data_IF_135286532080
#
_entry.id   IF_135286532080
#
_cell.length_a   1.000
_cell.length_b   1.000
_cell.length_c   1.000
_cell.angle_alpha   90.00
_cell.angle_beta   90.00
_cell.angle_gamma   90.00
#
_symmetry.space_group_name_H-M   'P 1'
#
loop_
_entity.id
_entity.type
_entity.pdbx_description
1 polymer ?
#
# COMPACT_ATOMS: atom_id res chain seq x y z
N UNK A 1 -9.45 -0.82 14.21
CA UNK A 1 -7.86 -0.94 13.48
C UNK A 1 -8.37 -1.61 12.28
N UNK A 2 -8.25 -1.44 11.22
CA UNK A 2 -8.30 -2.16 9.90
C UNK A 2 -7.49 -3.03 9.22
N UNK A 3 -7.00 -4.21 9.08
CA UNK A 3 -5.89 -4.60 7.87
C UNK A 3 -6.42 -5.27 6.83
N UNK A 4 -5.63 -4.79 6.17
CA UNK A 4 -5.74 -5.25 4.09
C UNK A 4 -4.44 -5.78 3.96
N UNK A 5 -4.84 -6.70 3.09
CA UNK A 5 -3.49 -7.44 2.07
C UNK A 5 -3.48 -7.03 0.57
N UNK A 6 -2.20 -6.67 -0.07
CA UNK A 6 -2.13 -6.51 -1.65
C UNK A 6 -0.86 -6.83 -1.74
N UNK A 7 -0.94 -7.45 -3.09
CA UNK A 7 0.06 -7.54 -4.23
C UNK A 7 0.69 -5.70 -4.49
N UNK A 8 2.03 -5.79 -4.72
CA UNK A 8 2.09 -4.72 -4.96
C UNK A 8 3.93 -5.40 -5.51
N UNK A 9 4.14 -4.15 -6.83
CA UNK A 9 5.43 -4.75 -7.50
C UNK A 9 6.48 -4.16 -6.13
N UNK A 10 7.74 -5.58 -6.26
CA UNK A 10 8.51 -5.23 -5.06
C UNK A 10 9.03 -4.10 -4.90
N UNK A 11 9.39 -3.49 -6.25
CA UNK A 11 10.57 -1.94 -6.21
C UNK A 11 10.00 -0.72 -5.75
N UNK A 12 8.56 -0.82 -5.35
CA UNK A 12 7.45 0.02 -5.00
C UNK A 12 7.17 0.55 -4.00
N UNK A 13 7.90 -0.66 -2.87
CA UNK A 13 6.87 -0.47 -1.33
C UNK A 13 7.68 0.60 -0.69
N UNK A 14 8.65 1.15 -1.07
CA UNK A 14 9.68 2.29 -0.26
C UNK A 14 8.52 3.19 -0.69
N UNK A 15 8.50 3.53 -2.14
CA UNK A 15 7.68 4.59 -2.85
C UNK A 15 6.28 4.38 -1.75
N UNK A 16 5.54 3.59 -1.81
CA UNK A 16 4.27 3.80 -1.32
C UNK A 16 3.92 3.88 0.10
N UNK A 17 5.38 3.54 0.82
CA UNK A 17 5.61 3.97 2.40
C UNK A 17 5.59 5.06 2.33
N UNK A 18 6.80 6.28 1.51
CA UNK A 18 6.81 7.62 1.88
C UNK A 18 5.43 8.49 1.79
N UNK A 19 4.69 7.86 0.40
CA UNK A 19 3.12 8.86 0.63
C UNK A 19 2.49 8.00 1.21
N UNK A 20 1.84 6.94 2.48
CA UNK A 20 1.51 7.07 3.30
C UNK A 20 2.07 7.32 4.69
N UNK A 21 2.85 7.54 4.92
CA UNK A 21 3.90 8.76 6.21
C UNK A 21 3.72 10.02 5.79
N UNK A 22 3.70 10.29 4.62
CA UNK A 22 3.28 11.81 4.42
C UNK A 22 2.09 12.02 4.45
N UNK A 23 0.93 11.38 4.64
CA UNK A 23 -0.65 11.65 4.89
C UNK A 23 -0.58 11.86 6.31
N UNK A 24 -0.26 12.74 7.44
CA UNK A 24 -0.07 12.38 8.60
C UNK A 24 -0.24 10.99 9.12
N UNK A 25 0.77 10.04 8.32
CA UNK A 25 0.63 8.61 8.97
C UNK A 25 -0.50 7.90 8.76
N UNK A 26 -1.26 8.29 7.49
CA UNK A 26 -2.78 7.89 7.12
C UNK A 26 -2.22 6.15 7.29
N UNK A 27 -1.91 5.37 6.99
CA UNK A 27 -1.48 3.81 7.40
C UNK A 27 -0.48 3.58 7.95
N UNK A 28 -0.05 2.30 8.44
CA UNK A 28 1.24 1.49 8.80
C UNK A 28 1.28 0.56 7.51
N UNK A 29 2.05 0.53 6.37
CA UNK A 29 2.81 -0.58 5.42
C UNK A 29 3.64 -1.67 6.45
N UNK A 30 3.29 -2.25 6.42
CA UNK A 30 5.28 -3.65 6.53
C UNK A 30 4.75 -4.68 5.02
N UNK A 31 6.14 -5.06 4.94
CA UNK A 31 5.90 -6.23 3.89
C UNK A 31 6.10 -7.78 4.69
N UNK A 32 5.26 -8.71 4.26
CA UNK A 32 4.73 -9.79 4.63
C UNK A 32 5.42 -10.78 3.84
N UNK A 33 5.79 -10.48 2.39
CA UNK A 33 6.38 -11.47 1.76
C UNK A 33 7.48 -10.09 0.80
N UNK A 34 8.48 -9.83 0.87
CA UNK A 34 8.82 -8.84 0.53
C UNK A 34 9.66 -9.40 -1.13
N UNK A 35 10.16 -10.45 -1.47
CA UNK A 35 10.35 -10.66 -2.57
C UNK A 35 9.52 -10.72 -3.69
N UNK A 36 8.33 -11.16 -3.24
CA UNK A 36 6.88 -11.67 -4.12
C UNK A 36 6.14 -10.03 -4.20
N UNK A 37 6.03 -9.18 -3.38
CA UNK A 37 5.66 -8.00 -2.72
C UNK A 37 4.27 -8.23 -1.93
N UNK A 38 4.24 -9.27 -1.34
CA UNK A 38 2.81 -8.84 -0.79
C UNK A 38 3.13 -8.12 0.59
N UNK A 39 2.31 -7.16 0.80
CA UNK A 39 2.03 -6.00 1.55
C UNK A 39 1.01 -6.09 2.86
N UNK A 40 1.20 -5.61 3.73
CA UNK A 40 0.06 -5.12 4.83
C UNK A 40 0.16 -4.09 5.04
N UNK A 41 -1.08 -3.10 4.97
CA UNK A 41 -1.60 -1.85 5.56
C UNK A 41 -2.51 -2.01 6.35
N UNK A 42 -2.48 -1.43 7.13
CA UNK A 42 -3.09 -1.29 8.74
C UNK A 42 -3.45 0.55 8.76
N UNK A 43 -4.76 1.03 9.17
CA UNK A 43 -5.10 1.90 9.15
C UNK A 43 -6.54 1.99 10.06
N UNK A 44 -6.46 3.78 10.92
CA UNK A 44 -8.11 3.39 11.86
C UNK A 44 -9.18 3.29 10.83
N UNK A 45 -10.71 2.70 11.32
CA UNK A 45 -11.32 2.67 10.36
C UNK A 45 -11.88 3.80 9.69
N UNK A 46 -12.01 5.06 10.31
CA UNK A 46 -12.28 6.18 10.04
C UNK A 46 -11.58 6.96 8.91
N UNK A 47 -10.24 6.08 8.58
CA UNK A 47 -9.39 6.77 7.14
C UNK A 47 -9.49 5.45 5.98
N UNK A 48 -10.34 4.34 7.06
CA UNK A 48 -10.33 3.59 5.10
C UNK A 48 -10.46 3.95 4.00
N UNK A 49 -11.59 4.46 3.79
CA UNK A 49 -12.24 5.01 2.91
C UNK A 49 -10.87 5.93 1.79
N UNK A 50 -10.56 7.23 2.74
CA UNK A 50 -9.11 8.13 2.43
C UNK A 50 -8.04 7.04 1.44
N UNK A 51 -7.91 5.84 2.34
CA UNK A 51 -6.88 4.67 1.94
C UNK A 51 -7.12 4.18 0.86
N UNK A 52 -8.42 3.73 0.54
CA UNK A 52 -8.64 3.10 -0.51
C UNK A 52 -9.02 3.48 -1.99
N UNK A 53 -9.25 5.42 -1.60
CA UNK A 53 -9.13 5.78 -2.53
C UNK A 53 -7.63 6.07 -3.19
N UNK A 54 -6.84 6.62 -2.06
CA UNK A 54 -5.39 7.10 -2.71
C UNK A 54 -5.08 5.54 -3.05
N UNK A 55 -5.21 4.43 -2.93
CA UNK A 55 -4.53 3.11 -3.52
C UNK A 55 -5.13 3.13 -4.88
N UNK A 56 -6.35 3.79 -4.87
CA UNK A 56 -6.77 3.35 -6.01
C UNK A 56 -6.36 4.49 -7.32
N UNK A 57 -5.98 5.55 -6.91
CA UNK A 57 -5.23 6.37 -7.46
C UNK A 57 -3.82 5.77 -7.81
N UNK A 58 -3.09 5.36 -6.62
CA UNK A 58 -1.66 5.09 -7.13
C UNK A 58 -1.57 3.69 -7.84
N UNK A 59 -2.34 2.90 -8.04
CA UNK A 59 -2.61 1.61 -8.33
C UNK A 59 -2.22 1.32 -9.43
N UNK A 60 -1.71 2.58 -10.99
CA UNK A 60 -1.61 2.22 -11.84
C UNK A 60 -0.08 2.22 -11.99
N UNK A 61 0.76 3.08 -10.76
CA UNK A 61 2.41 3.21 -10.70
C UNK A 61 2.83 1.55 -9.62
N UNK A 62 1.80 1.19 -8.73
CA UNK A 62 2.43 0.36 -7.77
C UNK A 62 1.71 -0.77 -7.78
N UNK A 63 1.03 -1.61 -8.85
CA UNK A 63 0.79 -2.47 -9.22
C UNK A 63 1.82 -3.49 -10.05
N UNK A 64 1.72 -4.73 -9.47
CA UNK A 64 2.72 -5.68 -10.55
C UNK A 64 2.44 -5.51 -11.70
N UNK A 65 3.42 -5.23 -12.29
CA UNK A 65 2.96 -5.37 -14.11
C UNK A 65 2.93 -6.56 -14.45
N UNK A 66 1.69 -6.70 -15.28
CA UNK A 66 0.78 -8.16 -15.88
C UNK A 66 2.55 -8.45 -17.28
N UNK A 67 3.68 -7.29 -17.24
CA UNK A 67 4.64 -7.95 -18.35
C UNK A 67 5.25 -8.89 -17.76
N UNK A 68 5.46 -10.17 -18.58
CA UNK A 68 5.83 -11.00 -18.72
C UNK A 68 5.84 -12.60 -17.52
#
# INVERSE_FOLDING_TARGET
MVETFYWIAPHTFHFLKSILEGYDNLAIISAVEPDTGLIRIRCAETELQELMELLTRLAPVIRKDQLT
#
